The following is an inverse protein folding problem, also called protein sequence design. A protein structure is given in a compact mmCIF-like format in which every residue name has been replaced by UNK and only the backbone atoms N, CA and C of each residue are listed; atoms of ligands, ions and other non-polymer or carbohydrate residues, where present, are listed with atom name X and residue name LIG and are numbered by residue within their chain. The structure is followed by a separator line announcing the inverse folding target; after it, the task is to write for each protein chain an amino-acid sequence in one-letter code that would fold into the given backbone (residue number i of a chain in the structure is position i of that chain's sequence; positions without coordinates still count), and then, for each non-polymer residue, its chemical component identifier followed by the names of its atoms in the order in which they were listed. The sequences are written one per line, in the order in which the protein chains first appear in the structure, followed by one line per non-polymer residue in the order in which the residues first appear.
data_IF_075195189388
#
_entry.id   IF_075195189388
#
_cell.length_a   1.000
_cell.length_b   1.000
_cell.length_c   1.000
_cell.angle_alpha   90.00
_cell.angle_beta   90.00
_cell.angle_gamma   90.00
#
_symmetry.space_group_name_H-M   'P 1'
#
loop_
_entity.id
_entity.type
_entity.pdbx_description
1 polymer ?
#
# COMPACT_ATOMS: atom_id res chain seq x y z
N UNK A 1 -19.88 -8.87 5.17
CA UNK A 1 -20.41 -8.15 4.76
C UNK A 1 -19.73 -6.76 3.92
N UNK A 2 -20.76 -6.52 2.97
CA UNK A 2 -20.57 -5.79 1.92
C UNK A 2 -20.21 -4.09 2.19
N UNK A 3 -19.08 -3.86 1.90
CA UNK A 3 -18.37 -2.11 2.19
C UNK A 3 -19.94 -1.36 1.42
N UNK A 4 -20.41 -0.39 2.41
CA UNK A 4 -21.03 0.84 2.22
C UNK A 4 -20.56 1.45 0.78
N UNK A 5 -21.89 2.15 -0.15
CA UNK A 5 -21.34 2.56 -1.36
C UNK A 5 -20.50 3.43 -1.02
N UNK A 6 -20.43 4.47 -0.06
CA UNK A 6 -19.40 5.48 0.65
C UNK A 6 -18.38 5.16 0.14
N UNK A 7 -17.91 3.61 0.92
CA UNK A 7 -16.76 3.38 1.46
C UNK A 7 -16.23 2.74 -0.02
N UNK A 8 -17.06 1.91 -0.88
CA UNK A 8 -16.82 1.83 -1.49
C UNK A 8 -16.06 2.28 -2.66
N UNK A 9 -16.68 3.59 -3.39
CA UNK A 9 -16.12 4.60 -3.85
C UNK A 9 -15.31 5.63 -3.61
N UNK A 10 -14.90 5.74 -2.23
CA UNK A 10 -13.75 6.43 -1.89
C UNK A 10 -12.66 5.24 -1.69
N UNK A 11 -13.05 3.91 -1.83
CA UNK A 11 -11.72 3.08 -1.92
C UNK A 11 -11.24 3.29 -3.50
N UNK A 12 -12.01 3.06 -4.31
CA UNK A 12 -11.87 3.42 -5.79
C UNK A 12 -11.55 4.41 -6.18
N UNK A 13 -11.53 6.06 -5.81
CA UNK A 13 -11.18 6.94 -6.31
C UNK A 13 -9.20 7.04 -5.63
N UNK A 14 -9.24 6.05 -4.43
CA UNK A 14 -7.66 6.14 -3.63
C UNK A 14 -7.00 5.01 -4.84
N UNK A 15 -7.87 4.24 -5.05
CA UNK A 15 -7.17 3.14 -6.11
C UNK A 15 -6.86 3.25 -7.47
N UNK A 16 -8.02 4.52 -8.45
CA UNK A 16 -7.50 5.60 -9.55
C UNK A 16 -6.21 5.78 -9.33
N UNK A 17 -6.19 6.86 -8.16
CA UNK A 17 -4.76 7.73 -8.28
C UNK A 17 -3.63 6.72 -8.43
N UNK A 18 -3.40 5.55 -7.52
CA UNK A 18 -2.92 4.61 -7.44
C UNK A 18 -2.10 4.22 -9.27
N UNK A 19 -3.13 3.80 -9.87
CA UNK A 19 -3.00 4.01 -11.14
C UNK A 19 -2.40 4.71 -12.05
N UNK A 20 -3.19 5.80 -12.09
CA UNK A 20 -2.78 6.88 -12.76
C UNK A 20 -1.51 8.12 -12.54
N UNK A 21 -1.18 7.69 -11.06
CA UNK A 21 0.20 8.25 -10.77
C UNK A 21 1.12 7.46 -11.94
N UNK A 22 2.13 8.68 -12.31
CA UNK A 22 3.12 8.59 -13.14
C UNK A 22 4.49 7.83 -11.98
N UNK A 23 5.39 7.48 -12.38
CA UNK A 23 6.64 6.97 -11.50
C UNK A 23 7.55 7.67 -10.68
N UNK A 24 7.45 8.19 -9.14
CA UNK A 24 8.32 9.15 -8.92
C UNK A 24 7.60 9.05 -7.16
N UNK A 25 8.15 9.88 -6.02
CA UNK A 25 8.11 9.84 -4.96
C UNK A 25 6.30 10.19 -4.61
N UNK A 26 5.17 10.54 -5.12
CA UNK A 26 3.59 10.37 -5.28
C UNK A 26 3.35 9.52 -5.38
N UNK A 27 3.52 8.20 -6.50
CA UNK A 27 3.26 7.10 -6.89
C UNK A 27 3.29 6.39 -5.62
N UNK A 28 4.33 6.43 -4.64
CA UNK A 28 4.45 6.33 -2.82
C UNK A 28 3.50 6.40 -1.97
N UNK A 29 3.38 7.95 -2.24
CA UNK A 29 2.23 8.52 -1.75
C UNK A 29 0.78 8.08 -2.04
N UNK A 30 0.38 7.85 -3.23
CA UNK A 30 -0.58 7.24 -3.62
C UNK A 30 -0.88 5.86 -3.39
N UNK A 31 0.00 5.57 -2.90
CA UNK A 31 -0.09 3.81 -2.14
C UNK A 31 0.00 4.42 -0.56
N UNK A 32 0.43 4.72 -0.03
CA UNK A 32 0.04 4.92 1.37
C UNK A 32 -1.29 5.59 1.54
N UNK A 33 -2.06 6.72 0.64
CA UNK A 33 -3.21 7.10 0.64
C UNK A 33 -4.16 5.69 0.75
N UNK A 34 -4.23 5.36 -0.24
CA UNK A 34 -4.88 3.69 -0.51
C UNK A 34 -4.75 2.89 0.75
N UNK A 35 -3.83 2.45 1.65
CA UNK A 35 -3.64 1.75 2.28
C UNK A 35 -4.06 2.29 3.42
N UNK A 36 -4.15 3.98 3.93
CA UNK A 36 -4.50 4.05 5.40
C UNK A 36 -5.82 4.05 4.69
N UNK A 37 -6.80 4.34 3.70
CA UNK A 37 -8.12 3.96 3.89
C UNK A 37 -8.83 3.02 3.84
N UNK A 38 -8.34 2.08 3.63
CA UNK A 38 -8.76 0.12 3.91
C UNK A 38 -7.85 0.49 5.22
N UNK A 39 -7.14 0.71 5.89
CA UNK A 39 -6.83 0.62 7.19
C UNK A 39 -7.93 1.40 8.01
N UNK A 40 -8.46 2.47 8.14
CA UNK A 40 -9.37 3.48 8.95
C UNK A 40 -10.81 2.78 8.36
N UNK A 41 -11.01 2.03 7.20
CA UNK A 41 -12.43 1.27 7.16
C UNK A 41 -12.11 0.28 7.72
N UNK A 42 -12.91 -0.58 9.46
CA UNK A 42 -12.79 -1.80 9.66
C UNK A 42 -13.27 -2.86 8.76
N UNK A 43 -14.50 -2.46 7.81
CA UNK A 43 -14.81 -3.71 7.07
C UNK A 43 -14.14 -4.12 6.00
N UNK A 44 -13.00 -3.21 5.33
CA UNK A 44 -12.00 -3.61 4.08
C UNK A 44 -11.17 -4.22 5.31
N UNK A 45 -10.22 -3.51 6.23
CA UNK A 45 -9.22 -4.68 6.76
C UNK A 45 -9.66 -5.95 7.25
N UNK A 46 -10.81 -5.66 8.20
CA UNK A 46 -11.37 -7.23 8.33
C UNK A 46 -11.73 -7.98 6.92
N UNK A 47 -12.14 -7.84 5.68
CA UNK A 47 -12.26 -8.12 4.60
C UNK A 47 -11.00 -9.27 4.16
N UNK A 48 -10.12 -8.15 4.61
CA UNK A 48 -8.48 -8.61 3.77
C UNK A 48 -7.70 -9.99 4.92
N UNK A 49 -8.59 -9.85 5.79
CA UNK A 49 -7.84 -10.93 7.37
C UNK A 49 -7.25 -12.23 6.50
N UNK A 50 -5.85 -12.68 7.36
CA UNK A 50 -5.60 -14.03 7.04
C UNK A 50 -6.20 -14.75 7.24
N UNK A 51 -7.34 -14.82 8.33
CA UNK A 51 -8.33 -15.84 8.82
C UNK A 51 -8.67 -16.52 7.72
N UNK A 52 -9.36 -15.28 6.53
CA UNK A 52 -9.92 -16.36 5.35
C UNK A 52 -9.54 -16.96 4.59
N UNK A 53 -10.11 -18.25 4.33
CA UNK A 53 -9.39 -18.88 3.00
C UNK A 53 -9.18 -18.66 1.98
N UNK A 54 -10.06 -17.95 1.25
CA UNK A 54 -9.79 -17.18 0.20
C UNK A 54 -8.49 -16.34 -0.02
N UNK A 55 -8.31 -15.46 1.19
CA UNK A 55 -7.38 -14.67 1.62
C UNK A 55 -5.88 -15.06 1.74
N UNK A 56 -5.60 -16.65 1.97
CA UNK A 56 -4.77 -17.62 2.15
C UNK A 56 -4.57 -18.04 0.83
N UNK A 57 -5.23 -18.49 0.11
CA UNK A 57 -5.29 -18.87 -1.34
C UNK A 57 -4.49 -18.20 -2.39
N UNK A 58 -5.03 -16.95 -2.21
CA UNK A 58 -4.64 -16.11 -3.10
C UNK A 58 -3.18 -15.01 -2.80
N UNK A 59 -2.62 -15.24 -1.23
CA UNK A 59 -1.46 -14.81 -0.53
C UNK A 59 -2.14 -13.28 -0.64
N UNK A 60 -3.08 -13.04 -0.40
CA UNK A 60 -3.33 -11.80 0.09
C UNK A 60 -2.70 -11.32 1.25
N UNK A 61 -2.77 -11.57 2.50
CA UNK A 61 -1.80 -11.32 3.30
C UNK A 61 -0.59 -10.85 3.39
N UNK A 62 0.45 -11.10 2.80
CA UNK A 62 1.50 -10.99 1.69
C UNK A 62 1.83 -9.66 0.82
N UNK A 63 0.61 -10.30 0.00
CA UNK A 63 0.84 -8.84 -1.07
C UNK A 63 0.48 -7.57 -0.39
N UNK A 64 -0.58 -7.44 0.54
CA UNK A 64 -0.89 -6.77 1.80
C UNK A 64 -0.22 -5.85 2.19
N UNK A 65 0.99 -7.11 2.79
CA UNK A 65 2.05 -6.31 4.30
C UNK A 65 3.11 -5.60 2.88
N UNK A 66 3.62 -6.62 1.50
CA UNK A 66 4.53 -5.11 0.87
C UNK A 66 4.14 -3.52 0.76
N UNK A 67 2.65 -3.60 0.97
CA UNK A 67 1.92 -2.12 0.78
C UNK A 67 1.99 -1.35 1.65
N UNK A 68 2.25 -2.56 3.26
CA UNK A 68 2.09 -1.58 4.35
C UNK A 68 3.28 -1.22 4.63
N UNK A 69 4.57 -1.60 3.96
CA UNK A 69 5.91 -1.67 4.39
C UNK A 69 6.19 0.05 3.64
N UNK A 70 5.58 0.36 3.05
CA UNK A 70 5.30 1.75 1.95
C UNK A 70 4.58 2.74 2.84
N UNK A 71 2.93 2.21 3.04
CA UNK A 71 2.47 3.07 4.18
C UNK A 71 3.44 3.71 5.53
N UNK A 72 4.11 2.26 6.21
CA UNK A 72 4.74 2.60 7.78
C UNK A 72 5.99 3.27 7.07
N UNK A 73 6.39 3.01 6.32
CA UNK A 73 7.63 3.78 5.92
C UNK A 73 7.65 5.76 5.65
N UNK A 74 6.54 5.92 5.19
CA UNK A 74 5.89 7.41 4.94
C UNK A 74 5.48 7.99 6.55
N UNK A 75 5.16 6.92 7.37
CA UNK A 75 4.53 7.13 8.78
C UNK A 75 5.82 7.70 9.30
N UNK A 76 6.70 6.82 9.45
CA UNK A 76 7.56 7.03 9.59
C UNK A 76 8.62 8.28 9.41
N UNK A 77 8.44 8.25 8.25
CA UNK A 77 9.71 9.56 7.70
C UNK A 77 8.64 11.18 7.97
N UNK A 78 7.44 11.17 8.68
CA UNK A 78 6.69 12.55 9.56
C UNK A 78 6.91 12.29 10.73
N UNK A 79 7.36 11.41 11.15
CA UNK A 79 7.86 11.02 12.28
C UNK A 79 8.89 11.89 12.88
N UNK A 80 9.40 12.56 14.01
CA UNK A 80 10.13 13.45 14.48
C UNK A 80 10.94 12.56 15.30
N UNK A 81 10.51 11.49 16.05
CA UNK A 81 10.41 10.33 16.91
C UNK A 81 12.57 9.70 16.70
N UNK A 82 13.12 10.09 17.74
CA UNK A 82 14.80 9.72 17.87
C UNK A 82 14.33 8.24 18.37
N UNK A 83 13.24 7.38 18.38
CA UNK A 83 13.29 5.67 18.23
C UNK A 83 13.75 5.45 17.55
N UNK A 84 14.83 4.31 18.08
CA UNK A 84 15.08 3.07 17.24
C UNK A 84 13.93 2.21 16.41
N UNK A 85 13.82 2.41 15.50
CA UNK A 85 12.89 1.85 14.06
C UNK A 85 12.98 0.45 13.54
N UNK A 86 14.63 0.13 14.29
CA UNK A 86 15.04 -0.63 13.88
C UNK A 86 14.96 -1.35 12.28
N UNK A 87 16.45 -2.13 11.82
CA UNK A 87 17.07 -2.11 10.52
C UNK A 87 15.83 -2.48 9.29
N UNK A 88 14.76 -3.16 9.81
CA UNK A 88 14.49 -3.01 8.56
C UNK A 88 13.30 -1.71 8.36
N UNK A 89 12.39 -0.88 9.34
CA UNK A 89 11.95 -0.02 9.05
C UNK A 89 12.77 1.31 8.71
N UNK A 90 14.40 1.43 9.23
CA UNK A 90 14.93 2.25 8.87
C UNK A 90 15.28 2.40 7.58
N UNK A 91 15.93 0.66 7.05
CA UNK A 91 16.14 0.80 6.01
C UNK A 91 14.81 1.43 4.28
N UNK A 92 14.08 0.64 4.86
CA UNK A 92 12.95 1.38 4.26
C UNK A 92 12.78 2.24 4.10
N UNK A 93 12.77 3.71 5.21
CA UNK A 93 12.73 5.00 5.17
C UNK A 93 13.69 5.82 4.35
N UNK A 94 14.77 5.13 5.07
CA UNK A 94 16.12 5.70 3.64
C UNK A 94 15.78 5.63 2.17
N UNK A 95 14.70 3.98 1.61
CA UNK A 95 14.68 4.33 0.23
C UNK A 95 13.68 4.95 -0.14
N UNK A 96 12.59 5.55 0.66
CA UNK A 96 11.77 6.46 0.34
C UNK A 96 12.30 7.64 0.17
N UNK A 97 13.06 8.02 1.09
CA UNK A 97 13.81 9.26 1.20
C UNK A 97 14.69 9.36 0.05
N UNK A 98 15.69 8.51 -0.38
CA UNK A 98 16.16 8.40 -1.39
C UNK A 98 15.47 9.04 -3.07
N UNK A 99 14.28 8.24 -2.74
CA UNK A 99 13.37 8.88 -4.09
C UNK A 99 12.22 9.86 -3.61
N UNK A 100 12.35 10.26 -2.61
CA UNK A 100 12.18 11.54 -2.55
C UNK A 100 12.76 12.83 -3.06
N UNK A 101 14.09 12.41 -3.18
CA UNK A 101 15.00 13.37 -3.86
C UNK A 101 15.68 13.15 -5.11
N UNK A 102 14.68 12.02 -5.52
CA UNK A 102 15.01 12.08 -7.04
C UNK A 102 16.72 10.78 -6.75
N UNK A 103 16.94 10.55 -6.00
CA UNK A 103 18.25 9.44 -6.03
C UNK A 103 17.62 8.26 -6.57
N UNK A 104 17.01 8.04 -7.63
CA UNK A 104 16.72 6.79 -7.86
C UNK A 104 17.83 5.88 -8.72
N UNK A 105 17.90 5.12 -8.36
CA UNK A 105 18.42 3.90 -9.39
C UNK A 105 17.92 2.27 -9.11
N UNK A 106 18.61 1.54 -10.14
CA UNK A 106 17.72 -0.18 -9.66
C UNK A 106 18.61 -1.02 -8.70
N UNK A 107 19.28 0.15 -7.69
CA UNK A 107 19.40 -1.07 -6.37
C UNK A 107 18.63 -0.41 -5.08
N UNK A 108 17.52 0.65 -5.53
CA UNK A 108 16.86 1.11 -4.59
C UNK A 108 15.47 -0.57 -4.96
N UNK A 109 15.37 -1.08 -3.95
CA UNK A 109 13.96 -2.22 -4.15
C UNK A 109 12.66 -1.89 -4.59
N UNK A 110 12.42 -0.43 -3.69
CA UNK A 110 10.77 -0.20 -4.30
C UNK A 110 10.63 0.76 -5.55
N UNK A 111 11.95 1.06 -5.97
CA UNK A 111 11.85 1.56 -7.09
C UNK A 111 11.83 0.75 -8.14
N UNK A 112 12.60 -0.15 -8.05
CA UNK A 112 12.58 -1.25 -8.71
C UNK A 112 11.26 -2.23 -9.12
N UNK A 113 10.74 -2.45 -7.97
CA UNK A 113 9.18 -2.83 -7.69
C UNK A 113 7.96 -2.51 -8.02
N UNK A 114 8.25 -0.95 -8.67
CA UNK A 114 7.23 -0.07 -8.59
C UNK A 114 5.66 -0.72 -9.30
N UNK A 115 5.96 -1.34 -10.35
CA UNK A 115 4.83 -1.97 -11.56
C UNK A 115 4.54 -2.96 -10.56
N UNK A 116 5.21 -3.45 -9.89
CA UNK A 116 4.61 -4.75 -9.06
C UNK A 116 3.55 -4.43 -8.32
N UNK A 117 4.42 -3.14 -7.56
CA UNK A 117 3.59 -2.17 -6.50
C UNK A 117 2.19 -2.41 -6.76
N UNK A 118 2.34 -1.81 -8.21
CA UNK A 118 1.07 -1.03 -9.08
C UNK A 118 -0.04 -2.31 -9.06
N UNK A 119 0.68 -3.50 -9.54
CA UNK A 119 -0.05 -4.88 -9.60
C UNK A 119 -0.87 -5.63 -8.29
N UNK A 120 0.50 -5.40 -7.00
CA UNK A 120 -0.13 -5.95 -6.12
C UNK A 120 -1.65 -4.68 -5.05
N UNK A 121 -1.42 -3.45 -5.89
CA UNK A 121 -2.75 -2.87 -4.98
C UNK A 121 -3.95 -3.44 -5.88
N UNK A 122 -3.95 -3.46 -7.34
CA UNK A 122 -5.04 -4.22 -8.02
C UNK A 122 -5.70 -5.46 -7.49
N UNK A 123 -4.47 -6.09 -7.17
CA UNK A 123 -4.88 -7.65 -6.38
C UNK A 123 -5.79 -7.36 -5.10
N UNK A 124 -5.46 -6.58 -4.14
CA UNK A 124 -5.98 -5.78 -2.81
C UNK A 124 -6.91 -5.37 -3.34
N UNK A 125 -7.22 -4.53 -4.44
CA UNK A 125 -8.82 -3.88 -4.39
C UNK A 125 -9.61 -4.86 -4.99
N UNK A 126 -9.23 -5.96 -6.64
CA UNK A 126 -10.50 -6.42 -6.99
C UNK A 126 -10.68 -7.70 -5.43
N UNK A 127 -9.87 -7.94 -4.63
CA UNK A 127 -10.46 -8.82 -3.52
C UNK A 127 -11.04 -8.24 -2.96
N UNK A 128 -11.06 -6.39 -2.43
CA UNK A 128 -11.90 -5.58 -1.59
C UNK A 128 -13.31 -5.02 -2.42
N UNK A 129 -13.21 -5.34 -3.44
CA UNK A 129 -14.26 -4.84 -4.53
C UNK A 129 -14.44 -5.67 -5.63
N UNK A 130 -15.18 -7.12 -4.98
CA UNK A 130 -15.68 -8.34 -5.87
C UNK A 130 -16.35 -7.48 -7.39
N UNK A 131 -15.90 -7.91 -8.24
CA UNK A 131 -16.64 -7.74 -9.56
C UNK A 131 -18.28 -8.34 -9.66
N UNK A 132 -18.98 -7.72 -9.89
CA UNK A 132 -20.56 -8.52 -9.78
C UNK A 132 -20.78 -9.70 -10.70
N UNK A 133 -20.30 -10.68 -10.57
CA UNK A 133 -20.59 -11.86 -11.29
C UNK A 133 -22.17 -11.69 -11.85
#
# INVERSE_FOLDING_TARGET
MKPKEKVKSGLDKKFQRVLTTPAGFDFFVAIHDFIEYIESNPSLSGALSPRMKPNRELKIPVKYGYLKRIYQGLEDADNKSNADLGHERYSVLLELNRIRNEDVSDSNSFWKKRELLRKLAGEVYKRLVPDPA
#
